data_IF_656404217916
#
_entry.id   IF_656404217916
#
_cell.length_a   1.000
_cell.length_b   1.000
_cell.length_c   1.000
_cell.angle_alpha   90.00
_cell.angle_beta   90.00
_cell.angle_gamma   90.00
#
_symmetry.space_group_name_H-M   'P 1'
#
loop_
_entity.id
_entity.type
_entity.pdbx_description
1 polymer ?
#
# COMPACT_ATOMS: atom_id res chain seq x y z
N UNK A 1 16.63 -8.84 -26.97
CA UNK A 1 15.57 -7.79 -26.48
C UNK A 1 13.90 -8.87 -26.48
N UNK A 2 13.55 -9.04 -27.42
CA UNK A 2 11.84 -9.22 -27.21
C UNK A 2 12.27 -10.97 -26.24
N UNK A 3 13.22 -11.77 -26.09
CA UNK A 3 13.68 -12.96 -25.17
C UNK A 3 13.09 -12.12 -23.98
N UNK A 4 14.58 -10.98 -23.30
CA UNK A 4 14.35 -10.03 -22.72
C UNK A 4 13.17 -9.63 -22.04
N UNK A 5 12.36 -8.95 -22.99
CA UNK A 5 10.73 -8.29 -22.87
C UNK A 5 10.40 -9.30 -22.38
N UNK A 6 10.13 -10.79 -22.93
CA UNK A 6 9.10 -11.89 -22.85
C UNK A 6 9.52 -12.32 -21.21
N UNK A 7 10.56 -12.56 -20.42
CA UNK A 7 11.08 -13.17 -19.10
C UNK A 7 10.48 -12.01 -18.56
N UNK A 8 10.83 -10.54 -18.79
CA UNK A 8 10.32 -9.13 -18.10
C UNK A 8 8.75 -9.03 -17.74
N UNK A 9 7.78 -9.43 -19.15
CA UNK A 9 6.67 -9.05 -18.70
C UNK A 9 6.19 -10.84 -18.25
N UNK A 10 6.79 -12.06 -18.12
CA UNK A 10 6.52 -12.83 -17.75
C UNK A 10 6.48 -13.63 -16.13
N UNK A 11 7.64 -12.63 -15.98
CA UNK A 11 7.65 -12.30 -14.45
C UNK A 11 6.69 -11.30 -13.63
N UNK A 12 7.02 -10.19 -14.19
CA UNK A 12 5.91 -8.91 -13.80
C UNK A 12 4.38 -9.66 -13.61
N UNK A 13 3.75 -10.66 -15.11
CA UNK A 13 2.91 -11.35 -14.06
C UNK A 13 3.33 -12.50 -13.49
N UNK A 14 3.92 -12.97 -13.17
CA UNK A 14 4.53 -13.57 -11.62
C UNK A 14 4.58 -12.90 -10.51
N UNK A 15 4.69 -11.36 -10.64
CA UNK A 15 4.77 -10.49 -9.62
C UNK A 15 3.64 -10.38 -9.75
N UNK A 16 2.26 -9.76 -10.30
CA UNK A 16 0.90 -9.28 -10.30
C UNK A 16 0.13 -10.50 -9.43
N UNK A 17 0.48 -12.04 -10.01
CA UNK A 17 0.06 -12.84 -8.99
C UNK A 17 0.63 -13.52 -8.09
N UNK A 18 1.14 -12.54 -7.15
CA UNK A 18 2.05 -12.36 -5.70
C UNK A 18 2.86 -13.95 -5.47
N UNK A 19 3.49 -14.55 -6.80
CA UNK A 19 4.55 -15.43 -6.24
C UNK A 19 5.63 -15.24 -6.11
N UNK A 20 6.20 -15.22 -5.08
CA UNK A 20 7.70 -15.57 -4.17
C UNK A 20 8.86 -15.49 -5.77
N UNK A 21 9.43 -14.34 -5.48
CA UNK A 21 10.84 -14.57 -6.34
C UNK A 21 12.10 -14.59 -5.56
N UNK A 22 13.01 -15.60 -5.42
CA UNK A 22 14.23 -16.17 -4.91
C UNK A 22 15.80 -15.02 -4.99
N UNK A 23 16.45 -14.91 -4.50
CA UNK A 23 17.68 -14.23 -4.44
C UNK A 23 18.60 -14.18 -5.96
N UNK A 24 18.22 -16.26 -6.46
CA UNK A 24 19.06 -16.38 -7.57
C UNK A 24 18.01 -16.05 -9.14
N UNK A 25 16.53 -15.56 -8.86
CA UNK A 25 15.85 -15.22 -9.79
C UNK A 25 16.28 -13.40 -10.30
N UNK A 26 16.92 -13.06 -9.46
CA UNK A 26 16.96 -11.72 -9.01
C UNK A 26 18.39 -11.54 -9.64
N UNK A 27 19.12 -12.35 -9.75
CA UNK A 27 20.74 -12.57 -9.83
C UNK A 27 20.85 -13.08 -11.49
N UNK A 28 19.60 -13.50 -11.96
CA UNK A 28 19.11 -13.81 -13.24
C UNK A 28 18.61 -12.71 -14.36
N UNK A 29 18.67 -11.76 -13.45
CA UNK A 29 18.04 -10.27 -13.97
C UNK A 29 18.73 -9.18 -13.93
N UNK A 30 20.10 -9.52 -13.50
CA UNK A 30 21.11 -8.15 -13.95
C UNK A 30 21.24 -8.19 -15.30
N UNK A 31 21.38 -6.85 -15.74
CA UNK A 31 21.36 -6.76 -17.25
C UNK A 31 22.77 -6.94 -17.75
N UNK A 32 23.65 -7.16 -16.93
CA UNK A 32 25.24 -6.92 -16.61
C UNK A 32 25.88 -7.94 -18.33
N UNK A 33 24.84 -8.81 -18.86
CA UNK A 33 25.53 -9.06 -20.09
C UNK A 33 25.55 -7.51 -21.40
N UNK A 34 24.10 -7.50 -21.15
CA UNK A 34 24.13 -6.23 -22.14
C UNK A 34 24.22 -4.85 -22.05
N UNK A 35 24.98 -4.70 -20.24
CA UNK A 35 26.03 -3.72 -20.33
C UNK A 35 27.48 -3.58 -20.61
N UNK A 36 27.75 -4.90 -20.22
CA UNK A 36 29.11 -5.78 -21.25
C UNK A 36 29.33 -5.70 -22.25
N UNK A 37 28.18 -5.64 -23.03
CA UNK A 37 28.32 -5.38 -24.63
C UNK A 37 28.59 -4.26 -25.17
N UNK A 38 28.58 -2.70 -24.53
CA UNK A 38 28.17 -1.64 -25.24
C UNK A 38 29.52 -0.68 -23.75
N UNK A 39 29.89 -2.00 -22.66
CA UNK A 39 31.36 -1.31 -21.83
C UNK A 39 32.15 -0.72 -22.42
N UNK A 40 32.91 -1.10 -23.60
CA UNK A 40 33.74 -0.60 -24.61
C UNK A 40 33.67 0.95 -24.98
N UNK A 41 32.58 1.28 -25.14
CA UNK A 41 32.14 2.32 -26.22
C UNK A 41 32.15 4.01 -24.86
N UNK A 42 32.42 4.88 -25.48
CA UNK A 42 32.30 5.97 -24.40
C UNK A 42 30.91 6.43 -23.68
N UNK A 43 31.31 6.98 -22.76
CA UNK A 43 29.65 7.26 -22.01
C UNK A 43 28.97 8.45 -22.57
N UNK A 44 29.52 8.98 -22.77
CA UNK A 44 28.67 10.38 -24.34
C UNK A 44 28.47 9.30 -25.36
N UNK A 45 28.71 8.12 -25.60
CA UNK A 45 28.53 7.81 -27.09
C UNK A 45 26.77 7.34 -27.27
N UNK A 46 25.96 7.88 -28.40
CA UNK A 46 24.84 7.91 -28.54
C UNK A 46 23.81 6.75 -28.26
N UNK A 47 24.65 5.38 -29.02
CA UNK A 47 24.30 4.03 -28.83
C UNK A 47 24.05 3.98 -27.34
N UNK A 48 25.24 4.21 -26.61
CA UNK A 48 25.71 3.68 -25.31
C UNK A 48 24.23 4.08 -24.20
N UNK A 49 23.78 5.76 -24.72
CA UNK A 49 23.24 6.81 -24.02
C UNK A 49 21.56 5.77 -24.04
N UNK A 50 21.54 5.49 -25.57
CA UNK A 50 20.36 5.13 -25.96
C UNK A 50 20.17 3.58 -25.37
N UNK A 51 21.04 3.46 -25.08
CA UNK A 51 20.56 1.33 -24.67
C UNK A 51 20.30 2.14 -23.07
N UNK A 52 21.08 2.57 -22.16
CA UNK A 52 20.99 3.11 -21.22
C UNK A 52 19.79 3.83 -20.55
N UNK A 53 19.69 4.38 -21.44
CA UNK A 53 18.15 5.33 -20.89
C UNK A 53 17.27 4.41 -21.49
N UNK A 54 16.94 4.04 -22.22
CA UNK A 54 15.74 3.43 -23.24
C UNK A 54 15.31 2.19 -22.91
N UNK A 55 16.31 1.12 -22.66
CA UNK A 55 16.52 0.10 -22.97
C UNK A 55 16.92 -0.48 -21.45
N UNK A 56 17.89 -0.18 -20.70
CA UNK A 56 18.37 -0.45 -19.60
C UNK A 56 17.58 -0.11 -17.95
N UNK A 57 17.23 1.56 -18.68
CA UNK A 57 16.88 2.14 -17.33
C UNK A 57 15.40 1.54 -16.50
N UNK A 58 14.49 1.53 -17.89
CA UNK A 58 13.07 1.31 -17.52
C UNK A 58 13.07 0.09 -16.70
N UNK A 59 13.43 -1.32 -17.08
CA UNK A 59 13.56 -2.63 -16.48
C UNK A 59 14.46 -2.21 -15.29
N UNK A 60 15.22 -1.70 -14.88
CA UNK A 60 15.95 -1.80 -13.91
C UNK A 60 15.54 -0.83 -13.32
N UNK A 61 14.63 0.41 -13.19
CA UNK A 61 14.17 0.65 -12.13
C UNK A 61 12.76 0.17 -11.78
N UNK A 62 12.08 -0.38 -12.88
CA UNK A 62 11.10 -1.23 -12.36
C UNK A 62 11.21 -2.72 -11.31
N UNK A 63 12.79 -2.96 -11.95
CA UNK A 63 13.18 -4.19 -11.03
C UNK A 63 13.24 -4.23 -9.96
N UNK A 64 14.18 -2.76 -9.47
CA UNK A 64 14.58 -2.30 -7.94
C UNK A 64 13.14 -1.66 -7.12
N UNK A 65 12.29 -1.15 -8.27
CA UNK A 65 11.14 -1.25 -7.13
C UNK A 65 10.15 -2.11 -6.92
N UNK A 66 10.83 -3.11 -7.54
CA UNK A 66 9.87 -4.65 -7.21
C UNK A 66 10.92 -5.26 -6.06
N UNK A 67 11.92 -5.04 -5.87
CA UNK A 67 13.16 -5.56 -4.68
C UNK A 67 12.81 -4.55 -3.65
N UNK A 68 12.46 -3.46 -3.19
CA UNK A 68 12.45 -2.86 -2.04
C UNK A 68 11.01 -2.17 -2.04
N UNK A 69 9.99 -2.82 -1.20
CA UNK A 69 8.75 -2.43 -1.05
C UNK A 69 8.25 -2.41 0.12
N UNK A 70 7.42 -0.84 0.00
CA UNK A 70 6.96 -0.63 1.17
C UNK A 70 5.43 -0.89 1.56
N UNK A 71 4.97 -1.72 2.69
CA UNK A 71 3.83 -2.67 2.54
C UNK A 71 2.84 -1.22 2.93
N UNK A 72 1.25 -1.40 1.86
CA UNK A 72 0.16 -0.51 1.95
C UNK A 72 -0.86 -1.03 2.16
N UNK A 73 -1.39 -0.87 3.25
CA UNK A 73 -3.22 -0.82 3.49
C UNK A 73 -3.81 0.03 3.69
N UNK A 74 -5.06 0.47 3.06
CA UNK A 74 -6.22 1.20 3.04
C UNK A 74 -6.84 1.47 4.43
N UNK A 75 -7.03 0.07 4.81
CA UNK A 75 -7.66 -0.31 6.09
C UNK A 75 -7.80 0.96 7.37
N UNK A 76 -8.60 1.51 8.10
CA UNK A 76 -8.50 2.91 8.52
C UNK A 76 -9.53 2.37 9.43
N UNK A 77 -8.96 2.10 11.15
CA UNK A 77 -9.98 1.90 12.58
C UNK A 77 -10.22 3.44 12.59
N UNK A 78 -9.83 4.56 12.58
CA UNK A 78 -10.18 5.83 13.17
C UNK A 78 -10.93 6.66 12.09
N UNK A 79 -12.29 6.86 12.16
CA UNK A 79 -12.92 7.21 10.61
C UNK A 79 -12.72 8.72 11.01
N UNK A 80 -12.05 9.33 11.79
CA UNK A 80 -11.85 10.69 11.95
C UNK A 80 -10.77 11.11 11.35
N UNK A 81 -9.58 10.17 11.74
CA UNK A 81 -8.20 10.58 10.78
C UNK A 81 -8.40 10.50 9.23
N UNK A 82 -8.88 10.84 8.55
CA UNK A 82 -9.16 10.62 6.70
C UNK A 82 -7.37 10.31 6.25
N UNK A 83 -7.35 9.44 5.42
CA UNK A 83 -6.07 9.21 4.44
C UNK A 83 -5.44 10.44 3.75
N UNK A 84 -4.81 11.38 3.89
CA UNK A 84 -4.82 12.32 2.98
C UNK A 84 -3.15 12.25 2.90
N UNK A 85 -2.58 13.14 1.73
CA UNK A 85 -1.40 13.33 1.40
C UNK A 85 -0.09 13.23 2.52
N UNK A 86 -0.11 13.46 3.62
CA UNK A 86 0.55 13.39 5.16
C UNK A 86 0.46 12.24 5.93
N UNK A 87 -0.88 11.85 5.27
CA UNK A 87 -1.04 10.19 6.11
C UNK A 87 -1.50 9.06 5.15
N UNK A 88 -0.85 9.00 4.77
CA UNK A 88 -0.63 8.17 3.27
C UNK A 88 -1.16 6.68 3.50
N UNK A 89 -1.65 5.36 2.93
CA UNK A 89 -1.78 4.23 3.25
C UNK A 89 -0.86 3.40 3.48
N UNK A 90 0.49 3.59 3.20
CA UNK A 90 1.70 3.01 3.32
C UNK A 90 1.54 3.46 4.93
N UNK A 91 0.64 4.36 5.87
CA UNK A 91 0.48 4.51 7.25
C UNK A 91 0.06 2.98 7.96
N UNK A 92 0.22 1.85 7.99
CA UNK A 92 -0.29 0.73 8.09
C UNK A 92 -1.23 0.45 9.19
N UNK A 93 -2.27 0.20 9.89
CA UNK A 93 -2.76 -0.19 11.11
C UNK A 93 -2.69 -1.69 10.78
N UNK A 94 -2.31 -1.86 12.39
CA UNK A 94 -2.91 -3.43 12.59
C UNK A 94 -3.80 -3.21 14.34
N UNK A 95 -4.74 -3.89 13.85
CA UNK A 95 -5.97 -4.50 15.48
C UNK A 95 -6.67 -3.39 14.52
N UNK A 96 -8.16 -3.95 15.39
CA UNK A 96 -9.20 -3.85 15.17
C UNK A 96 -10.49 -4.65 14.12
N UNK A 97 -9.17 -5.21 13.00
CA UNK A 97 -10.06 -6.31 12.28
C UNK A 97 -9.68 -7.38 12.76
N UNK A 98 -10.15 -7.95 12.63
CA UNK A 98 -10.19 -10.03 13.10
C UNK A 98 -8.60 -10.62 12.54
N UNK A 99 -8.46 -11.22 13.11
CA UNK A 99 -6.96 -12.15 13.01
C UNK A 99 -5.84 -10.68 12.37
N UNK A 100 -5.50 -9.93 12.76
CA UNK A 100 -4.35 -8.88 12.91
C UNK A 100 -3.51 -9.16 13.93
N UNK A 101 -4.09 -9.50 15.07
CA UNK A 101 -3.06 -9.23 16.14
C UNK A 101 -3.53 -10.76 16.52
N UNK A 102 -2.19 -11.24 16.67
CA UNK A 102 -2.32 -13.06 17.03
C UNK A 102 -2.00 -12.88 18.71
N UNK A 103 -2.59 -14.46 18.61
CA UNK A 103 -2.32 -15.07 19.94
C UNK A 103 -1.21 -15.50 20.59
N UNK A 104 -0.54 -14.43 21.52
CA UNK A 104 0.62 -14.38 21.89
C UNK A 104 0.26 -13.30 23.50
N UNK A 105 0.42 -13.76 24.67
CA UNK A 105 0.96 -12.55 25.58
C UNK A 105 1.41 -11.11 25.58
N UNK A 106 2.32 -10.93 24.09
CA UNK A 106 2.68 -9.72 23.52
C UNK A 106 1.57 -8.40 23.00
N UNK A 107 0.90 -9.52 22.39
CA UNK A 107 -0.26 -8.78 21.46
C UNK A 107 -1.50 -9.21 22.39
N UNK A 108 -1.83 -9.90 23.39
CA UNK A 108 -2.88 -9.59 24.58
C UNK A 108 -2.79 -8.17 24.76
N UNK A 109 -4.43 -7.72 24.42
CA UNK A 109 -5.35 -6.53 24.42
C UNK A 109 -4.51 -4.96 24.38
N UNK A 110 -3.54 -5.09 23.00
CA UNK A 110 -3.98 -4.31 22.40
C UNK A 110 -4.61 -3.60 21.78
N UNK A 111 -4.79 -2.71 21.07
CA UNK A 111 -6.42 -2.43 20.32
C UNK A 111 -5.60 -2.07 18.89
N UNK A 112 -4.98 -0.94 19.06
CA UNK A 112 -4.22 -0.68 17.89
C UNK A 112 -2.98 -0.41 17.70
N UNK A 113 -1.98 -1.11 16.84
CA UNK A 113 -0.59 -0.81 16.51
C UNK A 113 -0.75 0.54 14.98
N UNK A 114 -0.07 1.49 14.83
CA UNK A 114 0.38 2.34 14.12
C UNK A 114 1.87 1.85 13.33
N UNK A 115 2.28 1.57 12.01
CA UNK A 115 3.67 1.33 11.28
C UNK A 115 3.48 1.84 10.36
N UNK A 116 4.73 3.09 10.04
CA UNK A 116 5.21 4.10 9.06
C UNK A 116 6.04 3.34 8.00
N UNK A 117 5.29 2.99 7.12
CA UNK A 117 5.81 2.45 5.95
C UNK A 117 6.88 1.37 6.26
N UNK A 118 6.08 0.29 6.86
CA UNK A 118 6.97 -1.30 7.55
C UNK A 118 6.84 -1.84 6.10
N UNK A 119 7.94 -3.09 6.18
CA UNK A 119 8.08 -4.07 5.47
C UNK A 119 6.85 -5.25 5.55
N UNK A 120 7.61 -6.40 4.79
CA UNK A 120 7.20 -7.93 4.93
C UNK A 120 7.58 -8.94 5.42
N UNK A 121 7.07 -10.08 6.20
CA UNK A 121 8.37 -11.05 6.61
C UNK A 121 7.41 -12.32 6.44
N UNK A 122 8.20 -13.00 5.51
CA UNK A 122 7.84 -14.03 5.10
C UNK A 122 8.94 -15.68 5.58
N UNK A 123 8.04 -16.91 5.91
CA UNK A 123 8.24 -18.29 6.12
C UNK A 123 9.12 -18.88 4.75
N UNK A 124 10.43 -19.16 4.87
CA UNK A 124 10.89 -19.29 3.57
C UNK A 124 10.95 -21.16 3.82
N UNK A 125 9.88 -21.64 4.36
CA UNK A 125 9.46 -23.20 5.15
C UNK A 125 10.77 -23.99 5.08
N UNK A 126 11.72 -23.41 4.83
CA UNK A 126 13.24 -24.13 5.12
C UNK A 126 13.96 -24.00 6.58
N UNK A 127 13.82 -25.09 7.35
CA UNK A 127 14.15 -24.92 8.97
C UNK A 127 13.71 -25.93 10.30
N UNK A 128 14.16 -26.10 11.14
CA UNK A 128 13.54 -26.33 12.48
C UNK A 128 13.28 -25.15 13.72
N UNK A 129 12.90 -24.37 12.93
CA UNK A 129 12.24 -23.01 13.43
C UNK A 129 10.70 -22.53 13.16
N UNK A 130 10.05 -22.65 14.47
CA UNK A 130 9.17 -21.95 14.51
C UNK A 130 8.64 -20.58 14.58
N UNK A 131 8.18 -20.69 12.81
CA UNK A 131 7.84 -18.87 12.61
C UNK A 131 6.32 -19.04 12.99
N UNK A 132 6.03 -18.05 14.06
CA UNK A 132 4.69 -17.57 14.75
C UNK A 132 4.41 -16.12 14.39
N UNK A 133 3.30 -15.88 13.49
CA UNK A 133 2.84 -14.70 13.26
C UNK A 133 1.90 -13.71 14.35
N UNK A 134 2.41 -12.68 14.71
CA UNK A 134 2.11 -11.92 15.78
C UNK A 134 1.34 -10.63 15.36
N UNK A 135 1.73 -10.12 14.16
CA UNK A 135 0.64 -8.87 13.92
C UNK A 135 1.11 -9.04 11.91
N UNK A 136 -0.09 -8.70 11.61
CA UNK A 136 -0.74 -9.33 10.23
C UNK A 136 -1.20 -7.82 10.08
N UNK A 137 -1.28 -7.60 8.78
CA UNK A 137 -2.23 -6.74 8.04
C UNK A 137 -3.69 -7.25 7.70
N UNK A 138 -4.91 -6.46 7.53
CA UNK A 138 -6.10 -7.14 7.20
C UNK A 138 -6.28 -7.25 5.84
N UNK A 139 -5.84 -7.05 4.93
CA UNK A 139 -5.29 -7.62 3.59
C UNK A 139 -6.70 -7.47 3.32
N UNK A 140 -7.17 -7.82 2.03
CA UNK A 140 -8.07 -7.41 0.89
C UNK A 140 -7.60 -6.64 -0.35
N UNK A 141 -8.80 -5.90 -0.85
CA UNK A 141 -8.64 -5.06 -2.05
C UNK A 141 -7.61 -3.47 -1.71
N UNK A 142 -7.85 -3.10 -0.79
CA UNK A 142 -7.32 -2.51 -0.33
C UNK A 142 -5.50 -2.27 -0.11
N UNK A 143 -5.01 -3.61 0.42
CA UNK A 143 -3.79 -4.47 0.51
C UNK A 143 -2.84 -3.92 -0.58
N UNK A 144 -1.39 -3.79 -0.75
CA UNK A 144 -0.53 -4.31 -1.65
C UNK A 144 1.22 -3.86 -0.94
N UNK A 145 1.62 -3.24 -2.15
CA UNK A 145 2.87 -2.77 -1.70
C UNK A 145 3.10 -1.30 -2.70
N UNK A 146 4.03 -0.63 -2.23
CA UNK A 146 4.40 0.51 -2.90
C UNK A 146 5.98 0.76 -3.28
N UNK A 147 6.64 0.95 -4.71
CA UNK A 147 7.89 0.73 -5.15
C UNK A 147 8.69 2.51 -4.12
N UNK A 148 9.78 1.24 -3.29
CA UNK A 148 10.72 2.31 -2.42
C UNK A 148 11.36 3.65 -3.27
N UNK A 149 11.55 3.16 -4.92
CA UNK A 149 12.54 3.87 -5.16
C UNK A 149 11.63 5.09 -5.55
N UNK A 150 10.60 5.36 -6.14
CA UNK A 150 10.16 6.40 -6.54
C UNK A 150 8.89 6.64 -5.24
N UNK A 151 8.98 6.58 -3.62
CA UNK A 151 8.13 6.77 -3.01
C UNK A 151 8.23 8.48 -2.61
N UNK A 152 9.39 8.70 -2.16
CA UNK A 152 10.13 10.20 -2.03
C UNK A 152 10.07 10.97 -3.39
N UNK A 153 9.20 12.35 -2.93
CA UNK A 153 9.87 13.23 -4.10
C UNK A 153 11.39 13.46 -3.93
N UNK A 154 12.15 13.70 -5.68
CA UNK A 154 12.88 13.92 -5.34
C UNK A 154 12.89 15.73 -4.99
N UNK A 155 13.52 15.64 -4.06
CA UNK A 155 13.89 17.34 -3.83
C UNK A 155 14.77 18.11 -4.33
N UNK A 156 14.52 18.56 -5.23
CA UNK A 156 15.46 19.53 -5.75
C UNK A 156 15.82 21.16 -5.07
N UNK A 157 16.97 21.41 -5.43
CA UNK A 157 17.67 22.44 -4.23
C UNK A 157 16.59 23.39 -3.02
N UNK A 158 17.00 22.34 -2.12
CA UNK A 158 16.33 22.27 -0.50
C UNK A 158 14.53 22.47 -0.64
N UNK A 159 13.91 22.03 -1.77
CA UNK A 159 12.78 21.59 -1.15
C UNK A 159 12.57 20.26 -0.46
N UNK A 160 12.03 20.26 0.56
CA UNK A 160 11.63 19.35 1.51
C UNK A 160 10.83 17.71 1.01
N UNK A 161 11.37 16.70 1.26
CA UNK A 161 11.38 15.49 0.52
C UNK A 161 9.52 15.36 0.76
N UNK A 162 8.87 14.67 0.29
CA UNK A 162 7.16 14.98 0.01
C UNK A 162 7.20 13.29 -0.26
N UNK A 163 5.95 12.68 0.06
CA UNK A 163 5.10 12.07 -0.83
C UNK A 163 4.78 11.82 -1.74
N UNK A 164 5.54 10.98 -2.60
CA UNK A 164 5.33 11.23 -4.40
C UNK A 164 3.75 11.10 -4.91
N UNK A 165 3.02 11.93 -5.51
CA UNK A 165 1.48 11.48 -5.81
C UNK A 165 1.82 9.74 -6.78
N UNK A 166 2.96 10.12 -7.38
CA UNK A 166 2.88 9.17 -8.81
C UNK A 166 3.51 8.15 -8.58
N UNK A 167 3.44 7.56 -7.17
CA UNK A 167 4.41 6.33 -6.93
C UNK A 167 3.75 5.01 -7.49
N UNK A 168 4.72 4.01 -7.85
CA UNK A 168 4.58 3.19 -8.22
C UNK A 168 3.60 1.95 -7.23
N UNK A 169 2.75 1.79 -7.42
CA UNK A 169 1.40 0.61 -6.27
C UNK A 169 1.85 -0.30 -7.43
N UNK A 170 1.16 -1.43 -6.79
CA UNK A 170 1.28 -3.28 -6.99
C UNK A 170 0.53 -3.52 -6.40
N UNK A 171 -0.30 -4.25 -6.85
CA UNK A 171 -1.24 -4.44 -6.30
C UNK A 171 -1.51 -6.38 -5.45
N UNK A 172 -2.16 -6.08 -4.30
CA UNK A 172 -2.04 -7.31 -3.42
C UNK A 172 -2.91 -8.40 -3.95
N UNK A 173 -2.27 -9.68 -3.47
CA UNK A 173 -3.26 -11.17 -3.48
C UNK A 173 -4.77 -11.04 -2.85
N UNK A 174 -4.81 -10.16 -2.05
CA UNK A 174 -5.65 -9.65 -0.57
C UNK A 174 -5.34 -10.30 0.53
N UNK A 175 -3.90 -10.98 0.48
CA UNK A 175 -3.92 -11.76 1.82
C UNK A 175 -3.37 -10.97 3.05
N UNK A 176 -3.68 -11.35 4.01
CA UNK A 176 -2.71 -10.69 5.52
C UNK A 176 -1.50 -10.95 5.29
N UNK A 177 -0.15 -9.69 5.53
CA UNK A 177 0.78 -10.06 5.10
C UNK A 177 1.54 -9.89 6.86
N UNK A 178 2.33 -10.43 7.01
CA UNK A 178 2.79 -10.36 8.59
C UNK A 178 3.95 -9.34 8.44
N UNK A 179 3.56 -8.73 9.72
CA UNK A 179 4.95 -7.31 10.34
C UNK A 179 5.69 -8.08 10.97
N UNK A 180 5.37 -8.63 12.02
CA UNK A 180 6.14 -8.72 13.28
C UNK A 180 5.81 -10.64 13.41
N UNK A 181 6.60 -11.17 13.65
CA UNK A 181 6.60 -12.61 14.13
C UNK A 181 7.30 -12.88 15.47
N UNK A 182 6.71 -13.86 15.74
CA UNK A 182 8.09 -14.75 16.72
C UNK A 182 8.58 -16.11 16.09
N UNK A 183 9.78 -16.09 16.42
CA UNK A 183 11.21 -16.91 15.88
C UNK A 183 11.20 -17.94 17.08
N UNK A 184 11.12 -19.31 17.23
CA UNK A 184 11.81 -20.10 18.12
C UNK A 184 12.47 -21.16 17.85
N UNK A 185 13.47 -21.67 17.99
CA UNK A 185 13.73 -23.34 18.12
C UNK A 185 14.78 -23.32 18.90
N UNK A 186 16.22 -24.11 18.04
CA UNK A 186 17.50 -24.85 19.20
C UNK A 186 18.21 -24.08 17.75
N UNK A 187 19.80 -23.56 18.17
CA UNK A 187 20.39 -23.35 17.89
C UNK A 187 22.00 -24.19 18.49
N UNK A 188 22.44 -24.91 17.64
CA UNK A 188 23.78 -25.85 17.76
C UNK A 188 24.92 -24.97 17.42
N UNK A 189 25.66 -24.10 18.36
CA UNK A 189 26.66 -23.44 18.29
C UNK A 189 27.70 -24.47 18.42
N UNK A 190 28.82 -25.00 17.55
CA UNK A 190 29.99 -25.80 17.71
C UNK A 190 29.25 -26.96 18.86
N UNK A 191 29.45 -26.41 20.56
CA UNK A 191 29.19 -27.55 21.34
C UNK A 191 28.19 -27.54 22.45
N UNK A 192 27.21 -26.39 22.09
CA UNK A 192 26.38 -25.68 23.25
C UNK A 192 24.65 -26.00 22.14
N UNK A 193 23.69 -26.23 22.76
CA UNK A 193 22.08 -26.26 22.12
C UNK A 193 21.56 -25.36 22.40
N UNK A 194 21.45 -24.16 22.59
CA UNK A 194 20.41 -22.82 23.45
C UNK A 194 19.64 -22.43 22.54
N UNK A 195 18.59 -22.48 23.49
CA UNK A 195 16.93 -21.57 22.80
C UNK A 195 17.27 -20.37 22.10
N UNK A 196 16.83 -19.90 21.21
CA UNK A 196 16.25 -19.37 20.22
C UNK A 196 15.20 -18.36 20.58
N UNK A 197 15.19 -17.55 21.02
CA UNK A 197 13.80 -16.69 21.03
C UNK A 197 14.00 -15.25 20.48
N UNK A 198 13.63 -15.29 19.13
CA UNK A 198 13.38 -14.00 18.43
C UNK A 198 12.06 -13.20 18.59
N UNK A 199 12.21 -12.23 18.69
CA UNK A 199 10.78 -11.34 17.78
C UNK A 199 11.38 -10.12 16.51
N UNK A 200 10.98 -10.60 15.47
CA UNK A 200 11.36 -10.10 14.38
C UNK A 200 10.38 -9.04 13.93
N UNK A 201 10.53 -7.65 13.59
CA UNK A 201 9.58 -6.78 13.48
C UNK A 201 10.16 -5.94 12.35
N UNK A 202 9.37 -6.30 10.97
CA UNK A 202 9.53 -4.92 9.87
C UNK A 202 9.12 -3.63 9.82
N UNK A 203 10.12 -2.94 10.69
CA UNK A 203 9.61 -1.45 10.85
C UNK A 203 10.40 -0.87 12.30
N UNK A 204 11.54 -0.40 12.03
CA UNK A 204 12.16 0.00 13.15
C UNK A 204 11.37 1.25 13.87
N UNK A 205 10.61 2.51 13.09
CA UNK A 205 10.17 3.27 13.67
C UNK A 205 8.71 2.78 14.77
N UNK A 206 8.50 1.56 14.94
CA UNK A 206 7.66 1.63 16.09
C UNK A 206 8.30 1.71 17.66
N UNK A 207 9.36 2.61 17.58
CA UNK A 207 10.18 3.00 19.04
C UNK A 207 11.09 4.17 18.66
N UNK A 208 10.29 5.00 17.52
CA UNK A 208 10.53 6.63 17.01
C UNK A 208 9.81 7.71 18.35
N UNK A 209 10.44 8.05 18.35
CA UNK A 209 10.11 9.44 19.42
C UNK A 209 8.33 9.84 19.52
N UNK A 210 8.00 10.09 18.04
CA UNK A 210 6.39 10.63 17.80
C UNK A 210 5.53 9.50 18.62
N UNK A 211 5.85 8.24 18.56
CA UNK A 211 4.53 7.58 19.38
C UNK A 211 4.70 7.79 21.05
N UNK A 212 5.87 7.81 20.83
CA UNK A 212 5.81 8.31 22.85
C UNK A 212 5.19 9.96 22.95
N UNK A 213 5.59 10.89 21.81
CA UNK A 213 5.18 12.10 22.51
C UNK A 213 3.18 11.70 22.16
N UNK A 214 2.54 10.94 21.20
CA UNK A 214 0.97 10.68 21.06
C UNK A 214 0.70 10.13 22.38
N UNK A 215 1.20 8.84 22.33
CA UNK A 215 1.28 8.38 24.02
C UNK A 215 1.17 9.59 25.15
N UNK A 216 1.71 10.47 25.56
CA UNK A 216 2.07 11.20 26.37
C UNK A 216 0.77 12.68 26.39
N UNK A 217 0.74 13.05 25.19
CA UNK A 217 -0.46 13.70 24.81
C UNK A 217 -2.02 13.50 25.33
N UNK A 218 -1.99 11.75 25.46
CA UNK A 218 -3.49 11.30 26.19
C UNK A 218 -4.63 11.96 24.76
N UNK A 219 -5.63 11.04 24.88
CA UNK A 219 -6.79 11.02 23.96
C UNK A 219 -7.40 12.54 24.25
N UNK A 220 -6.80 13.62 24.00
CA UNK A 220 -7.34 14.79 23.64
C UNK A 220 -8.11 14.81 22.47
N UNK A 221 -9.14 15.79 22.64
CA UNK A 221 -10.40 16.18 21.36
C UNK A 221 -9.93 16.11 20.04
N UNK A 222 -8.99 16.87 19.76
CA UNK A 222 -8.33 17.32 18.60
C UNK A 222 -7.63 16.61 17.53
N UNK A 223 -6.80 15.24 18.62
CA UNK A 223 -6.09 14.10 17.53
C UNK A 223 -6.78 12.90 18.20
N UNK A 224 -7.83 12.00 17.70
CA UNK A 224 -8.11 11.18 18.63
C UNK A 224 -7.38 9.57 18.20
N UNK A 225 -5.73 9.60 18.13
CA UNK A 225 -4.75 9.08 17.75
C UNK A 225 -4.20 8.01 18.74
N UNK A 226 -4.98 6.93 19.81
CA UNK A 226 -4.21 6.23 20.47
C UNK A 226 -3.81 5.02 20.05
N UNK A 227 -2.50 4.94 20.01
CA UNK A 227 -2.08 3.75 19.39
C UNK A 227 -1.04 3.18 20.70
N UNK A 228 -0.90 1.60 20.57
CA UNK A 228 -0.21 0.62 21.29
C UNK A 228 1.17 0.67 21.15
N UNK A 229 1.95 1.64 20.58
CA UNK A 229 3.13 0.98 19.51
C UNK A 229 4.03 0.50 20.64
N UNK A 230 3.88 1.84 21.84
CA UNK A 230 4.87 1.78 22.98
C UNK A 230 4.26 0.47 24.28
N UNK A 231 3.49 0.44 23.83
CA UNK A 231 3.02 -1.34 24.96
C UNK A 231 3.06 -2.68 24.29
N UNK A 232 2.96 -2.12 22.77
CA UNK A 232 3.55 -3.42 22.32
C UNK A 232 5.18 -3.45 22.64
N UNK A 233 6.35 -2.39 22.47
CA UNK A 233 7.46 -2.48 22.87
C UNK A 233 8.14 -3.27 23.60
N UNK A 234 7.04 -2.41 25.01
CA UNK A 234 7.65 -2.61 26.41
C UNK A 234 7.34 -4.59 26.46
N UNK A 235 5.95 -4.89 26.03
CA UNK A 235 5.85 -6.11 26.06
C UNK A 235 6.57 -7.33 25.21
N UNK A 236 7.27 -6.53 24.19
CA UNK A 236 8.14 -7.33 23.58
C UNK A 236 9.42 -7.76 24.45
N UNK A 237 9.74 -6.29 25.05
CA UNK A 237 11.10 -6.67 25.96
C UNK A 237 10.95 -7.67 27.25
N UNK A 238 9.57 -7.29 27.69
CA UNK A 238 9.43 -7.89 28.73
C UNK A 238 9.10 -9.60 28.67
N UNK A 239 8.94 -10.05 27.55
CA UNK A 239 8.56 -11.37 26.60
C UNK A 239 10.09 -11.91 26.55
N UNK A 240 10.72 -11.53 26.16
CA UNK A 240 12.15 -11.65 25.62
C UNK A 240 13.48 -11.42 26.88
N UNK A 241 12.94 -10.77 27.97
CA UNK A 241 13.75 -10.87 29.40
C UNK A 241 13.67 -11.83 30.53
N UNK A 242 11.88 -12.56 29.69
CA UNK A 242 11.46 -13.69 30.48
C UNK A 242 10.46 -13.23 31.64
N UNK A 243 10.04 -11.98 31.91
CA UNK A 243 9.27 -10.87 33.19
C UNK A 243 7.60 -10.95 32.62
N UNK A 244 6.92 -12.28 32.60
CA UNK A 244 5.70 -12.75 32.27
C UNK A 244 5.23 -12.14 33.66
N UNK A 245 5.47 -11.44 34.66
CA UNK A 245 4.44 -11.38 36.10
C UNK A 245 4.16 -9.67 36.06
N UNK A 246 4.55 -8.79 35.32
CA UNK A 246 3.63 -7.35 34.96
C UNK A 246 2.67 -7.32 33.51
N UNK A 247 3.27 -8.28 32.36
CA UNK A 247 2.50 -8.01 31.09
C UNK A 247 0.81 -8.52 31.62
N UNK A 248 -0.13 -9.10 32.84
CA UNK A 248 -1.33 -9.50 32.82
C UNK A 248 -1.78 -7.91 33.91
N UNK A 249 -0.73 -6.92 34.14
CA UNK A 249 -1.21 -6.08 34.98
C UNK A 249 -1.52 -4.66 34.53
N UNK A 250 -0.47 -4.51 33.04
CA UNK A 250 -0.77 -3.19 32.63
C UNK A 250 -1.85 -3.50 31.13
N UNK A 251 -2.43 -4.19 31.55
CA UNK A 251 -3.52 -4.72 30.35
C UNK A 251 -4.95 -3.96 31.15
N UNK A 252 -5.21 -3.24 31.66
CA UNK A 252 -6.37 -2.89 32.39
C UNK A 252 -6.67 -1.27 31.50
N UNK A 253 -7.00 -1.38 30.37
CA UNK A 253 -7.73 -0.36 29.11
C UNK A 253 -8.48 -0.50 28.96
N UNK A 254 -9.50 0.78 28.98
CA UNK A 254 -10.89 0.33 28.54
C UNK A 254 -10.68 0.31 26.88
N UNK A 255 -11.62 -0.95 26.46
CA UNK A 255 -12.13 -1.26 25.33
C UNK A 255 -13.02 -0.06 24.56
N UNK A 256 -12.31 0.07 23.58
CA UNK A 256 -13.05 0.90 22.54
C UNK A 256 -13.75 0.14 21.89
N UNK A 257 -14.67 -0.36 22.25
CA UNK A 257 -16.08 -1.17 22.09
C UNK A 257 -16.72 -0.43 21.32
N UNK A 258 -16.24 -0.05 19.75
CA UNK A 258 -17.11 0.35 18.62
C UNK A 258 -18.15 -0.65 18.18
N UNK A 259 -18.98 -0.37 17.47
CA UNK A 259 -20.19 -1.49 17.16
C UNK A 259 -19.39 -2.50 16.19
N UNK A 260 -18.94 -3.29 16.07
CA UNK A 260 -18.72 -3.93 15.28
C UNK A 260 -18.91 -4.26 13.76
N UNK A 261 -20.40 -4.30 13.89
CA UNK A 261 -21.14 -4.32 12.27
C UNK A 261 -21.54 -3.11 11.84
N UNK A 262 -21.35 -2.00 12.89
CA UNK A 262 -20.99 -0.86 11.71
C UNK A 262 -19.99 -0.60 11.53
N UNK A 263 -18.85 -0.67 11.79
CA UNK A 263 -17.41 -0.52 11.66
C UNK A 263 -17.31 -1.25 10.32
N UNK A 264 -17.89 -2.61 10.63
CA UNK A 264 -18.05 -3.82 8.82
C UNK A 264 -18.71 -2.92 7.90
N UNK A 265 -19.82 -2.31 8.50
CA UNK A 265 -20.46 -1.58 7.57
C UNK A 265 -19.68 -0.14 7.08
N UNK A 266 -19.36 0.29 7.55
CA UNK A 266 -18.52 1.22 7.22
C UNK A 266 -16.90 1.04 6.23
N UNK A 267 -17.02 -0.25 6.49
CA UNK A 267 -15.96 -0.44 5.74
C UNK A 267 -16.24 -1.23 4.46
N UNK A 268 -16.87 -1.94 4.54
CA UNK A 268 -17.87 -2.57 3.39
C UNK A 268 -17.86 -1.11 2.39
N UNK A 269 -18.38 -0.38 2.42
CA UNK A 269 -19.04 0.84 1.58
C UNK A 269 -17.76 1.70 0.77
N UNK A 270 -16.68 1.87 2.19
CA UNK A 270 -15.13 2.40 1.58
C UNK A 270 -14.58 1.57 0.73
N UNK A 271 -14.67 0.00 0.57
CA UNK A 271 -14.06 -0.82 0.25
C UNK A 271 -14.85 -0.79 -1.46
N UNK A 272 -15.90 -0.87 -1.36
CA UNK A 272 -16.44 -0.76 -2.72
C UNK A 272 -16.55 0.38 -3.72
N UNK A 273 -16.25 1.96 -3.03
CA UNK A 273 -15.55 2.93 -3.28
C UNK A 273 -14.33 3.07 -3.93
N UNK A 274 -13.39 2.40 -2.81
CA UNK A 274 -12.21 2.25 -3.20
C UNK A 274 -11.60 1.32 -4.73
N UNK A 275 -12.99 0.34 -4.93
CA UNK A 275 -12.36 -0.69 -5.88
C UNK A 275 -13.10 0.26 -7.17
N UNK A 276 -14.07 0.98 -7.13
CA UNK A 276 -14.96 1.86 -8.38
C UNK A 276 -14.09 2.53 -8.83
N UNK A 277 -13.11 3.36 -7.88
CA UNK A 277 -11.94 4.33 -7.89
C UNK A 277 -10.83 3.62 -9.01
N UNK A 278 -10.65 2.72 -8.28
CA UNK A 278 -9.61 1.79 -8.98
C UNK A 278 -9.73 1.31 -10.36
N UNK A 279 -10.92 1.35 -10.71
CA UNK A 279 -11.53 0.59 -12.20
C UNK A 279 -11.06 1.51 -12.57
N UNK A 280 -11.94 2.71 -12.46
CA UNK A 280 -11.93 4.10 -12.80
C UNK A 280 -10.92 4.69 -13.82
N UNK A 281 -9.94 4.46 -12.38
CA UNK A 281 -8.34 4.84 -13.17
C UNK A 281 -7.72 4.14 -13.50
N UNK A 282 -7.74 2.61 -13.70
CA UNK A 282 -7.06 1.99 -14.25
C UNK A 282 -7.25 1.73 -15.53
N UNK A 283 -9.02 1.75 -16.49
CA UNK A 283 -9.82 2.16 -17.36
C UNK A 283 -8.65 3.14 -18.18
N UNK A 284 -8.73 4.51 -17.61
CA UNK A 284 -8.12 5.54 -18.08
C UNK A 284 -6.75 5.47 -18.51
N UNK A 285 -6.28 4.84 -17.44
CA UNK A 285 -4.71 4.76 -18.07
C UNK A 285 -4.49 3.49 -19.05
N UNK A 286 -5.05 2.89 -19.22
CA UNK A 286 -5.65 1.95 -20.25
C UNK A 286 -5.65 2.61 -21.57
N UNK A 287 -6.44 3.80 -21.82
CA UNK A 287 -6.93 4.66 -22.72
C UNK A 287 -6.11 5.40 -23.10
N UNK A 288 -5.09 6.10 -22.41
CA UNK A 288 -4.29 6.68 -22.41
C UNK A 288 -3.50 5.89 -22.91
N UNK A 289 -2.67 4.50 -22.54
CA UNK A 289 -1.69 3.71 -23.16
C UNK A 289 -1.60 3.39 -24.61
N UNK A 290 -2.81 2.85 -25.27
CA UNK A 290 -3.52 2.86 -26.18
C UNK A 290 -3.59 4.03 -26.86
N UNK A 291 -3.84 5.23 -26.73
CA UNK A 291 -3.85 6.36 -27.72
C UNK A 291 -2.40 6.95 -27.35
N UNK A 292 -1.67 7.19 -26.82
CA UNK A 292 0.00 7.20 -27.05
C UNK A 292 0.44 5.89 -28.11
N UNK A 293 -0.07 4.96 -27.94
CA UNK A 293 0.50 3.98 -29.17
C UNK A 293 0.11 4.29 -30.47
N UNK A 294 -1.24 4.57 -30.61
CA UNK A 294 -1.67 5.02 -31.81
C UNK A 294 -1.17 6.26 -32.12
N UNK A 295 -0.73 7.57 -31.35
CA UNK A 295 0.21 8.87 -31.72
C UNK A 295 1.32 7.81 -32.42
N UNK A 296 1.99 7.21 -31.86
CA UNK A 296 3.60 6.59 -31.88
C UNK A 296 3.67 6.18 -33.56
N UNK A 297 2.25 5.37 -33.43
CA UNK A 297 1.80 4.94 -35.05
C UNK A 297 1.73 5.88 -36.21
N UNK A 298 0.61 6.88 -36.04
CA UNK A 298 0.42 8.02 -37.03
C UNK A 298 1.56 8.13 -36.60
N UNK A 299 2.48 9.12 -35.99
CA UNK A 299 4.05 9.22 -36.54
C UNK A 299 5.09 8.82 -37.05
N UNK A 300 4.92 7.76 -36.84
CA UNK A 300 5.47 6.52 -37.69
C UNK A 300 5.13 6.67 -39.02
N UNK A 301 4.04 6.29 -39.25
CA UNK A 301 3.57 6.62 -40.77
C UNK A 301 3.46 8.22 -41.86
N UNK A 302 3.25 9.06 -41.26
CA UNK A 302 3.68 10.38 -41.10
C UNK A 302 5.29 10.65 -42.03
N UNK A 303 5.94 9.81 -40.71
CA UNK A 303 7.67 10.34 -41.27
C UNK A 303 7.97 8.84 -42.64
N UNK A 304 7.30 8.10 -42.70
CA UNK A 304 7.46 7.02 -43.67
C UNK A 304 7.00 7.17 -44.69
N UNK A 305 5.31 7.69 -44.95
CA UNK A 305 5.08 8.52 -46.28
C UNK A 305 5.53 9.73 -46.80
N UNK A 306 6.49 10.60 -45.88
CA UNK A 306 6.85 12.04 -46.57
C UNK A 306 8.37 11.42 -47.08
N UNK A 307 8.83 10.17 -47.06
CA UNK A 307 10.25 9.65 -47.32
C UNK A 307 10.05 9.82 -48.68
N UNK A 308 10.52 10.98 -49.79
CA UNK A 308 10.75 10.83 -51.06
C UNK A 308 9.55 11.87 -51.92
N UNK A 309 9.10 12.55 -51.17
CA UNK A 309 8.34 13.71 -51.51
C UNK A 309 8.66 15.40 -51.72
N UNK A 310 9.84 15.44 -50.43
CA UNK A 310 9.79 16.97 -49.93
C UNK A 310 11.28 17.68 -49.60
N UNK A 311 11.71 18.16 -49.99
CA UNK A 311 13.56 19.22 -49.25
C UNK A 311 12.94 18.82 -48.10
N UNK A 312 14.34 18.70 -47.18
CA UNK A 312 14.43 17.97 -45.86
C UNK A 312 13.80 19.17 -44.56
N UNK A 313 14.34 20.19 -45.32
CA UNK A 313 13.34 21.69 -44.63
C UNK A 313 12.05 21.34 -44.77
N UNK A 314 11.41 21.68 -45.71
CA UNK A 314 9.55 21.24 -46.04
C UNK A 314 9.81 19.96 -44.94
N UNK A 315 10.46 19.18 -45.58
CA UNK A 315 9.55 17.94 -44.66
C UNK A 315 9.85 18.13 -42.61
N UNK A 316 10.46 18.49 -42.56
CA UNK A 316 10.81 18.65 -40.72
C UNK A 316 9.70 19.69 -40.51
N UNK A 317 9.38 20.82 -40.79
CA UNK A 317 8.13 21.45 -40.91
C UNK A 317 6.93 21.07 -40.75
N UNK A 318 6.49 20.34 -42.10
CA UNK A 318 5.80 19.46 -41.92
C UNK A 318 5.54 18.51 -41.10
N UNK A 319 6.13 17.90 -40.74
CA UNK A 319 6.14 16.61 -39.38
C UNK A 319 6.23 17.58 -37.57
N UNK A 320 6.76 18.87 -37.62
CA UNK A 320 6.52 19.30 -36.59
C UNK A 320 5.01 19.23 -36.49
N UNK A 321 4.40 20.48 -37.67
CA UNK A 321 2.77 21.05 -37.57
C UNK A 321 1.87 19.96 -37.41
N UNK A 322 2.35 18.54 -37.95
CA UNK A 322 1.36 17.85 -37.73
C UNK A 322 1.79 16.76 -36.35
N UNK A 323 2.79 17.02 -36.01
CA UNK A 323 3.24 16.12 -34.76
C UNK A 323 2.57 17.34 -33.58
N UNK A 324 2.33 18.45 -33.98
CA UNK A 324 1.75 19.65 -32.68
C UNK A 324 0.47 19.71 -32.66
N UNK A 325 0.01 19.14 -33.93
CA UNK A 325 -1.82 18.38 -34.20
C UNK A 325 -1.88 17.56 -33.37
N UNK A 326 -0.96 16.71 -33.76
CA UNK A 326 -1.80 15.21 -32.82
C UNK A 326 -1.43 15.08 -31.53
N UNK A 327 -0.48 15.54 -31.13
CA UNK A 327 0.10 16.41 -29.14
C UNK A 327 -0.91 17.04 -29.00
N UNK A 328 -1.56 17.80 -29.36
CA UNK A 328 -2.65 18.97 -29.05
C UNK A 328 -4.23 18.11 -28.82
N UNK A 329 -4.12 17.16 -29.87
CA UNK A 329 -5.48 16.81 -29.80
C UNK A 329 -5.10 15.66 -28.47
N UNK A 330 -4.42 14.88 -28.47
CA UNK A 330 -4.30 13.53 -27.42
C UNK A 330 -4.14 14.72 -26.00
N UNK A 331 -3.66 15.52 -25.66
CA UNK A 331 -3.85 16.55 -24.65
C UNK A 331 -4.93 17.79 -24.31
N UNK A 332 -5.92 17.10 -25.32
CA UNK A 332 -7.15 17.67 -24.84
C UNK A 332 -7.86 16.65 -24.43
N UNK A 333 -7.42 15.26 -25.81
CA UNK A 333 -8.41 13.96 -24.86
C UNK A 333 -7.96 13.50 -23.56
N UNK A 334 -6.39 13.62 -22.89
CA UNK A 334 -6.43 13.50 -21.71
C UNK A 334 -6.75 14.51 -20.72
N UNK A 335 -6.80 15.84 -21.14
CA UNK A 335 -8.08 16.23 -20.27
C UNK A 335 -9.68 16.23 -20.20
N UNK A 336 -9.96 15.76 -20.93
CA UNK A 336 -11.36 15.01 -20.86
C UNK A 336 -11.54 14.03 -19.80
N UNK A 337 -10.53 13.11 -20.08
CA UNK A 337 -10.51 11.80 -19.58
C UNK A 337 -10.50 11.91 -17.85
N UNK A 338 -9.28 13.20 -18.04
CA UNK A 338 -8.89 13.38 -16.38
C UNK A 338 -10.38 14.09 -15.74
N UNK A 339 -11.17 14.98 -16.43
CA UNK A 339 -11.97 15.07 -15.71
C UNK A 339 -13.52 14.54 -15.70
N UNK A 340 -13.49 12.96 -16.40
CA UNK A 340 -14.80 12.45 -16.80
C UNK A 340 -14.06 11.69 -15.19
N UNK A 341 -12.63 11.19 -15.29
CA UNK A 341 -12.38 10.11 -13.84
C UNK A 341 -12.28 11.29 -12.63
N UNK A 342 -12.07 12.73 -12.24
CA UNK A 342 -12.79 13.55 -11.50
C UNK A 342 -13.97 13.38 -11.07
N UNK A 343 -14.92 13.27 -11.61
CA UNK A 343 -16.23 12.74 -11.76
C UNK A 343 -16.75 11.96 -11.13
N UNK A 344 -16.19 10.47 -12.16
CA UNK A 344 -16.32 9.23 -11.17
C UNK A 344 -16.22 9.46 -9.80
N UNK A 345 -15.02 9.73 -9.89
CA UNK A 345 -14.56 9.65 -8.50
C UNK A 345 -15.44 10.04 -7.02
N UNK A 346 -15.78 11.54 -7.80
CA UNK A 346 -16.36 12.15 -6.41
C UNK A 346 -17.93 11.64 -6.64
N UNK A 347 -18.33 10.79 -7.64
CA UNK A 347 -19.39 10.57 -7.26
C UNK A 347 -19.32 9.22 -6.34
N UNK A 348 -18.40 8.40 -6.45
CA UNK A 348 -18.19 7.37 -5.90
C UNK A 348 -17.89 7.87 -4.06
N UNK A 349 -17.44 9.20 -4.18
CA UNK A 349 -17.03 9.92 -2.55
C UNK A 349 -18.14 9.91 -2.02
N UNK A 350 -18.66 10.60 -2.70
CA UNK A 350 -20.38 10.83 -2.85
C UNK A 350 -21.16 9.55 -2.13
N UNK A 351 -21.26 8.55 -2.69
CA UNK A 351 -22.15 7.27 -2.43
C UNK A 351 -21.54 7.21 -1.06
N UNK A 352 -20.58 6.35 -1.16
CA UNK A 352 -19.87 5.97 -0.01
C UNK A 352 -20.01 7.37 1.49
N UNK A 353 -20.27 8.44 1.15
CA UNK A 353 -20.74 9.12 2.24
C UNK A 353 -21.82 9.45 2.42
N UNK A 354 -22.68 9.28 2.01
CA UNK A 354 -24.19 9.16 2.05
C UNK A 354 -24.39 7.62 2.67
N UNK A 355 -24.02 6.61 2.21
CA UNK A 355 -24.12 5.49 2.83
C UNK A 355 -23.44 5.20 4.10
N UNK A 356 -21.96 5.84 4.31
CA UNK A 356 -21.74 5.98 6.19
C UNK A 356 -23.47 6.78 6.52
N UNK A 357 -23.32 8.01 6.23
CA UNK A 357 -24.59 8.38 7.11
C UNK A 357 -25.84 8.03 6.85
N UNK A 358 -26.25 6.87 5.95
CA UNK A 358 -27.24 6.35 6.52
C UNK A 358 -27.14 5.83 7.43
N UNK A 359 -26.19 4.79 7.20
CA UNK A 359 -25.84 3.89 8.44
C UNK A 359 -26.09 4.68 10.06
N UNK A 360 -24.96 5.57 10.07
CA UNK A 360 -24.80 6.22 10.85
C UNK A 360 -26.60 7.03 11.88
N UNK A 361 -27.86 7.12 10.66
CA UNK A 361 -29.02 7.64 11.48
C UNK A 361 -29.66 6.78 11.84
N UNK A 362 -29.49 5.30 11.22
CA UNK A 362 -30.29 4.11 11.91
C UNK A 362 -29.89 3.47 12.96
N UNK A 363 -28.64 4.14 13.36
CA UNK A 363 -27.89 3.56 15.01
C UNK A 363 -28.32 4.61 15.65
N UNK A 364 -28.24 5.91 15.28
CA UNK A 364 -28.52 6.97 16.71
C UNK A 364 -30.30 6.43 16.39
N UNK A 365 -31.08 6.31 15.86
CA UNK A 365 -32.21 6.04 15.44
C UNK A 365 -33.05 4.86 16.76
N UNK A 366 -32.30 4.29 16.49
CA UNK A 366 -31.91 2.40 17.44
C UNK A 366 -31.65 3.37 18.62
N UNK A 367 -30.61 3.73 18.74
CA UNK A 367 -30.01 4.26 20.68
C UNK A 367 -30.73 5.05 20.85
N UNK A 368 -31.77 5.90 20.36
CA UNK A 368 -32.73 6.82 20.66
C UNK A 368 -33.83 5.93 21.17
N UNK A 369 -34.64 5.05 20.31
CA UNK A 369 -35.72 4.58 20.52
C UNK A 369 -35.72 3.08 21.08
N UNK A 370 -34.40 2.39 21.27
CA UNK A 370 -34.54 1.09 21.48
C UNK A 370 -34.67 1.09 23.74
N UNK A 371 -33.76 2.12 23.87
CA UNK A 371 -33.71 2.33 25.61
C UNK A 371 -35.03 2.56 26.35
N UNK A 372 -36.15 3.08 25.60
CA UNK A 372 -37.55 3.38 26.57
C UNK A 372 -38.37 2.15 25.87
N UNK A 373 -38.11 0.88 25.08
CA UNK A 373 -38.90 0.24 24.78
C UNK A 373 -39.01 -1.02 25.99
N UNK A 374 -37.87 -1.57 26.71
CA UNK A 374 -38.18 -2.36 28.26
C UNK A 374 -38.86 -1.65 28.87
N UNK A 375 -39.25 -0.28 29.18
CA UNK A 375 -39.62 0.26 30.29
C UNK A 375 -41.46 0.62 29.84
N UNK A 376 -41.03 0.33 28.31
CA UNK A 376 -43.01 0.42 27.83
C UNK A 376 -43.57 -0.75 27.77
N UNK A 377 -43.08 -1.77 27.46
CA UNK A 377 -43.23 -3.35 28.00
C UNK A 377 -43.58 -3.74 29.43
N UNK A 378 -42.86 -2.82 30.42
CA UNK A 378 -43.15 -3.57 31.84
C UNK A 378 -44.65 -2.53 32.05
N UNK A 379 -44.47 -1.37 31.96
CA UNK A 379 -45.89 -0.65 32.14
C UNK A 379 -47.10 -0.90 31.57
N UNK A 380 -47.19 -1.62 30.63
CA UNK A 380 -47.98 -2.38 29.58
C UNK A 380 -48.13 -4.02 29.99
N UNK A 381 -47.19 -4.72 30.74
CA UNK A 381 -47.24 -5.98 31.49
C UNK A 381 -48.12 -5.43 32.33
N UNK A 382 -48.05 -4.24 33.11
CA UNK A 382 -48.72 -4.09 34.42
C UNK A 382 -49.98 -3.77 34.50
N UNK A 383 -50.27 -3.16 33.03
CA UNK A 383 -51.52 -2.35 32.90
C UNK A 383 -52.51 -3.80 32.54
N UNK A 384 -52.10 -4.47 31.47
CA UNK A 384 -53.26 -5.94 31.10
C UNK A 384 -53.00 -7.27 32.61
N UNK A 385 -52.56 -6.61 33.66
CA UNK A 385 -52.13 -7.40 34.72
C UNK A 385 -53.50 -7.26 35.73
N UNK A 386 -54.21 -5.68 35.50
CA UNK A 386 -55.02 -4.54 36.23
C UNK A 386 -56.25 -5.01 35.72
#
# INVERSE_FOLDING_TARGET
>A
LNELDGKAGEREARVKANATLSQSDWDSLKLDALRETVRDLDYNHPIRRGVEEKLISPPEQRLKGLEKRILRDSFNPFPKIPRTENFPDEFVYVGGAQGTLGDSEVTSELQYLLFTCPGTLFHTGTGNRTFTPMLRTKGGTGAGSTSLDNFWTGGVFGTPRRFNPDRTLYQSDGQQKVIAASISGTVTDANATNDLNVILIADADVLADPFYNIRSRGPDSDFPLDVDNVTFSLNVVDQLTGETRFLNVRNRRRLHRTLEEFEKSIEEAREVASTTIKEAEASIKNILEEENKKLNKALAEVQQNSQGRMTQAQFMQFLQTEAAKLQKNLAKRERELRKETDQKVKEAERSRDRDIKSKQDTIKSLSVFLPPIPLLLIAFGVLVRK
#
